data_IF_372745236060
#
_entry.id   IF_372745236060
#
_cell.length_a   1.000
_cell.length_b   1.000
_cell.length_c   1.000
_cell.angle_alpha   90.00
_cell.angle_beta   90.00
_cell.angle_gamma   90.00
#
_symmetry.space_group_name_H-M   'P 1'
#
loop_
_entity.id
_entity.type
_entity.pdbx_description
1 polymer ?
#
# COMPACT_ATOMS: atom_id res chain seq x y z
N UNK A 1 -5.12 -14.06 10.04
CA UNK A 1 -4.76 -14.52 11.55
C UNK A 1 -4.72 -12.93 12.54
N UNK A 2 -4.44 -12.09 11.96
CA UNK A 2 -4.55 -10.60 12.66
C UNK A 2 -6.02 -10.42 12.75
N UNK A 3 -6.88 -10.18 11.72
CA UNK A 3 -8.37 -10.05 10.96
C UNK A 3 -9.27 -10.71 12.27
N UNK A 4 -8.70 -12.05 12.00
CA UNK A 4 -9.67 -12.90 13.34
C UNK A 4 -9.32 -12.67 14.40
N UNK A 5 -8.75 -12.22 14.99
CA UNK A 5 -8.54 -11.32 16.13
C UNK A 5 -9.16 -10.18 16.67
N UNK A 6 -9.33 -9.66 15.81
CA UNK A 6 -9.38 -7.80 15.61
C UNK A 6 -10.60 -7.40 14.65
N UNK A 7 -12.03 -7.45 15.94
CA UNK A 7 -13.40 -6.95 15.16
C UNK A 7 -13.03 -5.63 14.83
N UNK A 8 -12.18 -4.84 14.74
CA UNK A 8 -11.66 -3.31 14.69
C UNK A 8 -11.16 -3.20 13.38
N UNK A 9 -10.83 -4.43 12.55
CA UNK A 9 -10.53 -4.02 11.07
C UNK A 9 -11.44 -4.15 10.34
N UNK A 10 -11.24 -3.36 9.29
CA UNK A 10 -11.75 -3.29 8.05
C UNK A 10 -11.02 -3.39 6.85
N UNK A 11 -11.40 -4.12 5.85
CA UNK A 11 -10.96 -4.02 4.37
C UNK A 11 -12.08 -3.74 3.14
N UNK A 12 -11.57 -2.63 3.19
CA UNK A 12 -12.99 -1.63 1.29
C UNK A 12 -11.94 -1.94 0.35
N UNK A 13 -12.67 -2.55 -0.41
CA UNK A 13 -11.87 -3.18 -2.30
C UNK A 13 -13.23 -1.82 -3.12
N UNK A 14 -12.53 -1.37 -4.16
CA UNK A 14 -13.34 -1.31 -5.24
C UNK A 14 -12.93 -1.65 -6.42
N UNK A 15 -12.14 -2.80 -6.31
CA UNK A 15 -12.35 -3.76 -7.46
C UNK A 15 -12.93 -5.38 -6.88
N UNK A 16 -13.31 -5.53 -7.73
CA UNK A 16 -14.83 -6.81 -7.86
C UNK A 16 -14.15 -8.14 -8.10
N UNK A 17 -12.79 -8.01 -9.33
CA UNK A 17 -12.39 -9.22 -9.87
C UNK A 17 -11.16 -9.58 -9.22
N UNK A 18 -10.08 -8.76 -8.11
CA UNK A 18 -9.50 -9.36 -7.36
C UNK A 18 -9.38 -10.69 -7.03
N UNK A 19 -8.81 -12.06 -7.78
CA UNK A 19 -8.76 -12.51 -7.16
C UNK A 19 -7.42 -13.44 -5.86
N UNK A 20 -6.80 -12.60 -5.71
CA UNK A 20 -5.87 -12.12 -4.36
C UNK A 20 -6.55 -11.88 -3.17
N UNK A 21 -7.91 -11.47 -3.35
CA UNK A 21 -8.36 -11.07 -1.93
C UNK A 21 -9.90 -11.79 -1.79
N UNK A 22 -9.83 -13.33 -3.16
CA UNK A 22 -11.18 -14.16 -2.34
C UNK A 22 -10.77 -14.57 -1.09
N UNK A 23 -10.00 -15.25 -0.86
CA UNK A 23 -9.55 -15.68 0.68
C UNK A 23 -9.84 -14.90 1.99
N UNK A 24 -9.52 -13.54 1.51
CA UNK A 24 -9.87 -12.73 2.59
C UNK A 24 -11.19 -11.95 2.31
N UNK A 25 -11.84 -12.04 1.41
CA UNK A 25 -13.37 -12.03 1.47
C UNK A 25 -14.40 -13.21 1.97
N UNK A 26 -13.86 -14.00 1.64
CA UNK A 26 -14.73 -14.96 2.62
C UNK A 26 -14.26 -15.20 3.94
N UNK A 27 -13.32 -15.10 4.55
CA UNK A 27 -12.86 -15.19 5.94
C UNK A 27 -13.62 -14.00 7.06
N UNK A 28 -13.45 -12.97 5.86
CA UNK A 28 -14.05 -12.03 7.00
C UNK A 28 -15.18 -10.67 6.48
N UNK A 29 -16.32 -11.37 5.89
CA UNK A 29 -17.13 -11.03 5.41
C UNK A 29 -18.19 -10.08 5.87
N UNK A 30 -18.17 -9.87 7.33
CA UNK A 30 -18.47 -9.21 7.72
C UNK A 30 -18.07 -7.71 8.25
N UNK A 31 -15.98 -7.77 7.90
CA UNK A 31 -15.70 -6.38 8.00
C UNK A 31 -14.85 -6.48 6.55
N UNK A 32 -15.20 -7.14 5.25
CA UNK A 32 -14.68 -6.63 4.19
C UNK A 32 -15.98 -6.12 3.34
N UNK A 33 -16.17 -4.90 2.89
CA UNK A 33 -16.65 -4.01 2.19
C UNK A 33 -16.17 -3.65 0.86
N UNK A 34 -17.35 -4.33 -0.21
CA UNK A 34 -16.94 -4.48 -1.53
C UNK A 34 -17.56 -2.95 -1.86
N UNK A 35 -17.11 -1.98 -2.23
CA UNK A 35 -17.08 -0.03 -2.52
C UNK A 35 -17.67 -0.22 -4.34
N UNK A 36 -17.84 -1.23 -4.97
CA UNK A 36 -17.79 -1.21 -6.44
C UNK A 36 -16.41 0.07 -6.71
N UNK A 37 -16.48 0.80 -8.02
CA UNK A 37 -15.82 1.60 -8.90
C UNK A 37 -16.23 2.58 -8.28
N UNK A 38 -15.68 3.10 -6.91
CA UNK A 38 -16.22 4.46 -6.45
C UNK A 38 -15.27 4.89 -5.54
N UNK A 39 -13.47 4.86 -5.97
CA UNK A 39 -12.91 4.64 -5.31
C UNK A 39 -13.13 6.03 -4.24
N UNK A 40 -13.12 7.34 -4.31
CA UNK A 40 -13.63 8.47 -3.45
C UNK A 40 -14.81 8.30 -2.63
N UNK A 41 -15.61 7.28 -2.64
CA UNK A 41 -16.72 7.34 -1.91
C UNK A 41 -15.95 6.25 -0.71
N UNK A 42 -15.29 5.48 -1.31
CA UNK A 42 -15.19 4.86 -0.74
C UNK A 42 -13.67 4.93 0.30
N UNK A 43 -13.06 6.53 0.04
CA UNK A 43 -12.33 6.84 1.08
C UNK A 43 -13.18 7.58 1.79
N UNK A 44 -14.16 8.18 1.33
CA UNK A 44 -15.11 8.76 2.71
C UNK A 44 -15.60 7.79 3.54
N UNK A 45 -15.67 6.84 2.98
CA UNK A 45 -16.38 5.63 3.98
C UNK A 45 -14.97 4.97 4.81
N UNK A 46 -14.20 4.78 4.13
CA UNK A 46 -12.88 4.82 5.21
C UNK A 46 -12.84 5.80 6.22
N UNK A 47 -12.64 7.08 5.53
CA UNK A 47 -12.79 8.12 6.84
C UNK A 47 -14.02 8.00 8.36
N UNK A 48 -15.20 7.52 7.68
CA UNK A 48 -15.53 7.56 8.37
C UNK A 48 -15.40 6.48 9.81
N UNK A 49 -15.64 4.97 9.38
CA UNK A 49 -15.36 4.33 9.63
C UNK A 49 -13.57 4.27 10.65
N UNK A 50 -12.77 4.99 10.44
CA UNK A 50 -11.48 5.16 11.12
C UNK A 50 -11.78 6.47 12.37
N UNK A 51 -12.61 7.50 12.14
CA UNK A 51 -12.96 8.24 13.15
C UNK A 51 -13.97 7.55 14.17
N UNK A 52 -14.49 6.31 14.08
CA UNK A 52 -15.10 5.51 15.12
C UNK A 52 -14.13 4.17 15.50
N UNK A 53 -12.78 4.74 15.26
CA UNK A 53 -11.69 4.08 15.95
C UNK A 53 -11.29 2.33 15.37
N UNK A 54 -11.67 2.71 13.89
CA UNK A 54 -11.29 1.32 13.34
C UNK A 54 -9.88 1.09 12.54
N UNK A 55 -9.59 0.21 12.48
CA UNK A 55 -8.23 0.44 11.56
C UNK A 55 -8.52 0.05 9.94
N UNK A 56 -8.43 1.05 8.70
CA UNK A 56 -8.97 0.56 7.51
C UNK A 56 -8.00 0.65 6.80
N UNK A 57 -8.31 -0.65 6.03
CA UNK A 57 -7.50 -0.94 4.67
C UNK A 57 -8.28 -0.80 3.62
N UNK A 58 -7.70 -0.11 2.24
CA UNK A 58 -8.73 0.02 1.08
C UNK A 58 -7.86 -0.34 0.08
N UNK A 59 -8.20 -0.82 -0.67
CA UNK A 59 -7.67 -1.56 -1.71
C UNK A 59 -8.52 -1.22 -3.58
N UNK A 60 -7.67 -0.59 -4.18
CA UNK A 60 -7.68 -0.44 -5.13
C UNK A 60 -6.45 -0.14 -6.59
N UNK A 61 -6.51 -0.45 -7.68
CA UNK A 61 -5.60 0.12 -8.75
C UNK A 61 -4.67 1.61 -8.84
N UNK A 62 -3.75 1.57 -8.61
CA UNK A 62 -2.52 2.17 -8.41
C UNK A 62 -3.10 3.90 -8.64
N UNK A 63 -3.93 4.11 -10.21
CA UNK A 63 -4.22 5.37 -10.77
C UNK A 63 -5.88 5.78 -9.95
N UNK A 64 -6.01 4.88 -9.99
CA UNK A 64 -7.73 4.90 -9.36
C UNK A 64 -7.70 5.57 -7.86
N UNK A 65 -6.75 5.24 -6.99
CA UNK A 65 -6.60 4.89 -5.33
C UNK A 65 -5.65 6.44 -5.31
N UNK A 66 -5.04 6.81 -6.39
CA UNK A 66 -3.69 7.71 -6.16
C UNK A 66 -4.52 9.08 -6.59
N UNK A 67 -4.99 9.46 -8.00
CA UNK A 67 -4.94 10.43 -9.14
C UNK A 67 -6.83 11.16 -8.45
N UNK A 68 -7.38 9.58 -8.45
CA UNK A 68 -8.70 9.94 -8.73
C UNK A 68 -9.75 10.30 -7.61
N UNK A 69 -8.87 9.66 -5.91
CA UNK A 69 -9.14 9.73 -4.47
C UNK A 69 -8.43 11.05 -3.97
N UNK A 70 -7.50 11.73 -4.62
CA UNK A 70 -6.32 12.56 -4.09
C UNK A 70 -7.40 13.24 -3.18
N UNK A 71 -8.35 14.11 -3.27
CA UNK A 71 -8.67 15.07 -2.76
C UNK A 71 -9.49 14.03 -1.38
N UNK A 72 -10.37 13.44 -1.09
CA UNK A 72 -10.48 12.42 -0.16
C UNK A 72 -9.83 11.98 0.93
N UNK A 73 -8.48 11.42 0.03
CA UNK A 73 -7.00 11.18 0.84
C UNK A 73 -6.66 12.06 1.49
N UNK A 74 -6.03 13.27 0.79
CA UNK A 74 -5.49 14.64 1.58
C UNK A 74 -6.73 15.27 2.63
N UNK A 75 -7.93 15.23 2.66
CA UNK A 75 -8.68 15.77 3.50
C UNK A 75 -9.20 14.85 4.59
N UNK A 76 -9.43 13.32 4.59
CA UNK A 76 -9.39 12.29 5.38
C UNK A 76 -8.49 11.95 5.95
N UNK A 77 -7.61 10.99 5.24
CA UNK A 77 -6.33 10.03 5.52
C UNK A 77 -5.18 11.38 6.51
N UNK A 78 -5.04 12.21 5.35
CA UNK A 78 -3.89 13.57 5.83
C UNK A 78 -3.94 14.20 6.79
N UNK A 79 -5.22 15.14 6.17
CA UNK A 79 -5.41 16.05 7.36
C UNK A 79 -6.23 15.71 8.88
N UNK A 80 -7.09 14.47 9.06
CA UNK A 80 -7.27 14.29 10.31
C UNK A 80 -6.79 13.27 10.97
N UNK A 81 -5.60 12.67 9.80
CA UNK A 81 -4.20 11.86 10.73
C UNK A 81 -5.24 10.38 10.90
N UNK A 82 -5.53 10.03 10.04
CA UNK A 82 -6.75 8.73 10.60
C UNK A 82 -5.49 7.77 9.99
N UNK A 83 -5.77 6.38 11.01
CA UNK A 83 -4.89 5.36 10.62
C UNK A 83 -5.48 4.68 9.57
N UNK A 84 -5.88 4.94 8.04
CA UNK A 84 -5.89 4.54 7.00
C UNK A 84 -4.76 4.01 6.05
N UNK A 85 -4.38 2.70 5.86
CA UNK A 85 -3.71 2.14 5.10
C UNK A 85 -4.36 1.93 3.55
N UNK A 86 -3.68 2.71 2.33
CA UNK A 86 -4.17 2.60 0.95
C UNK A 86 -3.11 1.72 0.66
N UNK A 87 -3.84 0.93 -0.43
CA UNK A 87 -2.80 -0.66 0.00
C UNK A 87 -2.89 -0.47 -2.17
N UNK A 88 -2.61 0.16 -3.12
CA UNK A 88 -2.45 0.30 -4.44
C UNK A 88 -1.76 -0.96 -5.49
N UNK A 89 -2.33 -1.51 -6.39
CA UNK A 89 -1.76 -2.73 -7.07
C UNK A 89 -1.42 -1.51 -8.33
N UNK A 90 -0.70 -2.45 -9.03
CA UNK A 90 -0.01 -2.16 -10.67
C UNK A 90 0.58 -0.62 -10.54
N UNK A 91 1.15 -0.29 -10.08
CA UNK A 91 1.97 1.07 -9.42
C UNK A 91 3.21 1.45 -11.14
N UNK A 92 3.44 2.35 -11.10
CA UNK A 92 4.18 2.63 -12.63
C UNK A 92 3.20 2.00 -13.84
N UNK A 93 4.10 1.88 -14.76
CA UNK A 93 3.02 0.80 -15.78
C UNK A 93 3.05 -0.42 -15.96
N UNK A 94 2.58 -0.98 -14.67
CA UNK A 94 1.89 -2.19 -13.76
C UNK A 94 1.32 -2.50 -14.91
N UNK A 95 0.27 -2.09 -15.50
CA UNK A 95 -1.10 -2.50 -16.26
C UNK A 95 -0.70 -1.39 -17.65
N UNK A 96 0.22 -1.35 -18.06
CA UNK A 96 0.99 -0.90 -19.61
C UNK A 96 0.17 -1.70 -20.88
N UNK A 97 -0.66 -2.71 -20.28
CA UNK A 97 -1.58 -3.21 -21.85
C UNK A 97 -2.47 -2.95 -21.52
N UNK A 98 -3.22 -1.69 -20.53
CA UNK A 98 -4.85 -1.46 -20.83
C UNK A 98 -4.53 0.23 -20.57
N UNK A 99 -3.46 0.77 -20.98
CA UNK A 99 -3.13 2.33 -21.86
C UNK A 99 -2.42 3.23 -20.82
N UNK A 100 -2.64 4.63 -20.76
CA UNK A 100 -2.64 5.75 -20.03
C UNK A 100 -3.03 5.72 -19.10
N UNK A 101 -4.70 5.21 -19.14
CA UNK A 101 -5.77 5.91 -18.45
C UNK A 101 -5.14 4.54 -16.63
N UNK A 102 -4.35 3.40 -17.34
CA UNK A 102 -3.89 2.28 -16.03
C UNK A 102 -2.21 2.66 -15.39
N UNK A 103 -1.81 3.82 -16.04
CA UNK A 103 -0.63 4.50 -15.42
C UNK A 103 -0.56 4.90 -13.98
N UNK A 104 -0.01 4.76 -13.22
CA UNK A 104 0.23 5.45 -12.20
C UNK A 104 1.74 5.92 -12.19
N UNK A 105 2.46 6.86 -12.65
CA UNK A 105 3.42 7.50 -12.41
C UNK A 105 3.74 8.32 -11.56
N UNK A 106 2.72 9.06 -11.08
CA UNK A 106 2.40 10.28 -10.62
C UNK A 106 2.11 10.28 -9.13
N UNK A 107 1.82 9.02 -8.93
CA UNK A 107 1.57 8.42 -7.41
C UNK A 107 2.64 8.98 -6.34
N UNK A 108 4.01 9.04 -6.49
CA UNK A 108 4.70 9.41 -5.60
C UNK A 108 4.63 10.81 -5.27
N UNK A 109 3.98 11.82 -6.19
CA UNK A 109 4.17 13.32 -6.50
C UNK A 109 3.02 13.57 -5.56
N UNK A 110 2.09 13.06 -5.86
CA UNK A 110 0.68 12.51 -4.83
C UNK A 110 0.48 12.47 -3.47
N UNK A 111 1.24 11.36 -3.15
CA UNK A 111 1.45 11.17 -1.39
C UNK A 111 2.67 11.65 -1.04
N UNK A 112 3.67 12.27 -1.29
CA UNK A 112 4.55 12.95 -0.80
C UNK A 112 4.65 14.33 -0.58
N UNK A 113 3.21 14.92 -0.98
CA UNK A 113 2.34 16.12 -0.58
C UNK A 113 1.69 16.46 0.27
N UNK A 114 1.41 14.69 0.82
CA UNK A 114 0.14 14.96 1.70
C UNK A 114 0.60 14.67 3.17
N UNK A 115 0.61 15.70 4.44
CA UNK A 115 0.93 15.73 5.04
C UNK A 115 0.59 14.32 6.03
N UNK A 116 1.65 13.50 6.95
CA UNK A 116 1.65 12.30 8.04
C UNK A 116 1.69 11.26 6.61
N UNK A 117 1.82 10.93 5.57
CA UNK A 117 1.81 10.32 4.63
C UNK A 117 2.80 9.71 4.76
N UNK A 118 2.85 7.98 5.12
CA UNK A 118 3.74 7.17 5.01
C UNK A 118 4.11 6.04 3.59
N UNK A 119 5.20 6.56 2.75
CA UNK A 119 5.33 5.52 1.53
C UNK A 119 5.88 4.55 1.87
N UNK A 120 5.18 3.22 1.42
CA UNK A 120 6.17 1.95 1.41
C UNK A 120 6.02 1.36 -0.38
N UNK A 121 7.29 0.82 -0.43
CA UNK A 121 7.50 0.53 -1.97
C UNK A 121 7.89 -0.95 -1.82
N UNK A 122 7.68 -2.33 -1.15
CA UNK A 122 8.05 -3.62 -0.86
C UNK A 122 8.57 -3.85 -2.37
N UNK A 123 9.65 -4.85 -2.28
CA UNK A 123 10.56 -5.18 -3.48
C UNK A 123 10.12 -6.82 -3.60
N UNK A 124 9.76 -7.74 -2.37
CA UNK A 124 9.06 -8.94 -2.26
C UNK A 124 7.91 -9.26 -1.02
N UNK A 125 7.67 -10.30 -1.12
CA UNK A 125 7.15 -10.97 0.01
C UNK A 125 7.83 -10.97 1.67
N UNK A 126 8.68 -10.80 1.70
CA UNK A 126 9.61 -10.56 2.84
C UNK A 126 9.39 -8.75 3.48
N UNK A 127 9.29 -8.32 2.44
CA UNK A 127 9.11 -6.72 2.79
C UNK A 127 8.34 -6.22 2.83
N UNK A 128 7.11 -6.91 2.33
CA UNK A 128 5.57 -7.00 2.21
C UNK A 128 4.97 -7.18 3.65
N UNK A 129 5.37 -8.02 4.20
CA UNK A 129 5.35 -8.58 4.99
C UNK A 129 5.44 -8.38 6.51
N UNK A 130 6.53 -7.50 6.65
CA UNK A 130 7.40 -6.39 7.39
C UNK A 130 6.76 -5.33 7.78
N UNK A 131 5.71 -4.61 6.38
CA UNK A 131 5.35 -3.81 6.03
C UNK A 131 4.20 -3.76 6.92
N UNK A 132 3.27 -5.08 7.03
CA UNK A 132 2.03 -5.37 7.16
C UNK A 132 1.95 -5.46 8.62
N UNK A 133 3.10 -6.21 9.63
CA UNK A 133 3.10 -6.12 10.49
C UNK A 133 2.96 -4.69 11.43
N UNK A 134 3.97 -4.13 11.17
CA UNK A 134 4.22 -2.68 11.36
C UNK A 134 2.62 -2.35 11.20
N UNK A 135 2.40 -1.64 10.19
CA UNK A 135 1.07 -0.81 10.16
C UNK A 135 0.04 -1.51 10.77
N UNK A 136 -0.22 -2.91 11.25
CA UNK A 136 -0.99 -3.68 12.46
C UNK A 136 -0.91 -3.25 13.70
N UNK A 137 0.68 -3.12 14.18
CA UNK A 137 0.80 -3.15 15.44
C UNK A 137 0.75 -1.38 15.92
N UNK A 138 0.82 -0.56 14.78
CA UNK A 138 1.17 0.81 14.49
C UNK A 138 0.39 1.71 13.50
N UNK A 139 -0.90 1.75 13.86
CA UNK A 139 -1.87 2.08 12.63
C UNK A 139 -1.62 3.91 12.28
N UNK A 140 -1.32 3.73 11.13
CA UNK A 140 -1.28 5.76 10.83
C UNK A 140 -1.58 5.28 8.86
N UNK A 141 -1.64 6.76 8.61
CA UNK A 141 -1.54 7.10 7.50
C UNK A 141 -0.84 6.64 6.09
N UNK A 142 -0.70 5.48 5.83
CA UNK A 142 0.05 4.74 4.98
C UNK A 142 -0.29 4.85 3.42
N UNK A 143 0.54 4.43 2.35
CA UNK A 143 0.34 4.16 0.94
C UNK A 143 1.43 2.88 0.56
N UNK A 144 0.58 2.18 0.56
CA UNK A 144 1.65 1.11 -0.15
C UNK A 144 1.81 0.72 -1.61
N UNK A 145 2.60 0.54 -2.07
CA UNK A 145 2.76 0.08 -3.67
C UNK A 145 3.35 -0.74 -4.14
N UNK A 146 2.39 -1.39 -4.24
CA UNK A 146 2.45 -3.24 -4.63
C UNK A 146 2.63 -3.17 -6.28
N UNK A 147 3.59 -3.73 -6.68
CA UNK A 147 3.48 -4.44 -8.27
C UNK A 147 2.24 -5.16 -9.01
N UNK A 148 1.91 -5.41 -10.10
CA UNK A 148 1.26 -6.34 -10.76
C UNK A 148 1.75 -7.64 -10.40
N UNK A 149 2.78 -7.72 -10.93
CA UNK A 149 3.61 -9.15 -11.18
C UNK A 149 3.74 -9.51 -9.52
N UNK A 150 4.02 -11.08 -9.59
CA UNK A 150 4.33 -11.64 -8.38
C UNK A 150 6.10 -11.18 -9.02
N UNK A 151 6.76 -10.82 -7.96
CA UNK A 151 8.29 -10.18 -7.63
C UNK A 151 9.07 -11.43 -6.85
N UNK A 152 10.43 -12.10 -7.43
CA UNK A 152 10.78 -13.41 -6.88
C UNK A 152 11.37 -12.64 -5.50
N UNK A 153 11.80 -13.93 -4.29
CA UNK A 153 12.35 -13.54 -3.36
C UNK A 153 13.43 -12.99 -3.33
N UNK A 154 13.72 -11.73 -2.86
CA UNK A 154 15.23 -10.91 -2.61
C UNK A 154 15.48 -10.66 -1.51
N UNK A 155 14.73 -10.24 0.15
CA UNK A 155 15.13 -10.23 1.18
C UNK A 155 14.96 -11.11 2.11
N UNK A 156 15.14 -12.67 1.77
CA UNK A 156 14.86 -13.34 2.75
C UNK A 156 15.76 -13.07 4.19
N UNK A 157 16.61 -12.69 4.51
CA UNK A 157 17.16 -12.24 5.68
C UNK A 157 16.50 -10.47 6.30
N UNK A 158 15.65 -10.05 5.55
CA UNK A 158 15.16 -8.71 5.78
C UNK A 158 15.03 -8.73 7.53
N UNK A 159 15.56 -7.60 8.11
CA UNK A 159 15.24 -7.48 9.68
C UNK A 159 14.37 -6.30 9.79
N UNK A 160 13.61 -6.49 11.19
CA UNK A 160 13.42 -5.21 11.45
C UNK A 160 13.99 -3.89 11.64
N UNK A 161 15.54 -4.36 12.30
CA UNK A 161 16.27 -2.76 11.99
C UNK A 161 16.23 -2.27 10.71
N UNK A 162 16.38 -3.37 9.65
CA UNK A 162 16.53 -2.98 7.86
C UNK A 162 14.97 -1.79 7.75
N UNK A 163 14.04 -2.51 8.00
CA UNK A 163 13.00 -1.39 8.18
C UNK A 163 12.95 -0.40 8.78
N UNK A 164 13.36 -0.35 10.16
CA UNK A 164 13.40 0.88 10.87
C UNK A 164 14.08 2.17 10.62
N UNK A 165 15.23 1.37 10.12
CA UNK A 165 16.06 2.99 9.02
C UNK A 165 15.57 2.90 7.80
N UNK A 166 14.56 2.02 7.29
CA UNK A 166 14.13 2.79 6.07
C UNK A 166 14.71 2.38 4.75
N UNK A 167 15.72 1.76 4.82
CA UNK A 167 17.01 1.26 3.44
C UNK A 167 17.13 -0.02 4.05
N UNK A 168 17.81 -0.48 3.21
CA UNK A 168 19.18 -1.74 3.20
C UNK A 168 19.74 -1.64 2.01
N UNK A 169 21.23 -1.70 2.51
CA UNK A 169 22.63 -1.51 2.10
C UNK A 169 23.01 -2.73 1.70
N UNK A 170 23.44 -3.08 0.09
CA UNK A 170 23.50 -4.34 -0.23
C UNK A 170 25.48 -4.15 -0.96
N UNK A 171 26.08 -4.84 -0.64
CA UNK A 171 27.86 -5.14 -1.50
C UNK A 171 28.21 -4.47 0.09
N UNK A 172 29.79 -4.41 -0.49
CA UNK A 172 30.48 -3.58 0.78
C UNK A 172 30.71 -1.98 0.24
N UNK A 173 30.76 -1.31 0.83
CA UNK A 173 30.65 0.32 0.74
C UNK A 173 32.09 0.89 0.66
N UNK A 174 33.02 0.34 0.94
CA UNK A 174 34.57 -0.02 0.45
C UNK A 174 35.34 0.57 -0.40
N UNK A 175 35.50 1.49 -0.69
CA UNK A 175 35.82 2.36 -2.02
C UNK A 175 35.09 2.10 -3.28
N UNK A 176 33.67 1.99 -3.39
CA UNK A 176 32.52 1.91 -3.91
C UNK A 176 32.51 3.89 -4.55
N UNK A 177 32.83 4.12 -5.74
CA UNK A 177 32.54 5.83 -6.53
C UNK A 177 30.81 5.47 -7.01
N UNK A 178 30.37 4.77 -6.86
CA UNK A 178 28.72 4.81 -7.46
C UNK A 178 28.08 4.18 -6.61
N UNK A 179 26.92 4.48 -6.03
CA UNK A 179 25.60 3.62 -5.27
C UNK A 179 24.52 3.83 -6.35
N UNK A 180 23.84 2.45 -6.39
CA UNK A 180 22.69 2.46 -7.49
C UNK A 180 21.59 2.27 -5.82
N UNK A 181 20.51 3.31 -5.88
CA UNK A 181 19.52 3.30 -5.07
C UNK A 181 18.16 3.18 -5.99
N UNK A 182 17.30 2.07 -5.36
CA UNK A 182 16.21 1.41 -6.29
C UNK A 182 15.31 0.82 -4.94
N UNK A 183 13.72 0.80 -5.72
CA UNK A 183 12.74 0.41 -5.09
C UNK A 183 11.63 -0.50 -5.85
N UNK A 184 11.12 -1.20 -5.17
CA UNK A 184 9.58 -2.36 -5.13
C UNK A 184 11.22 -2.75 -6.89
N UNK A 185 9.70 -2.96 -7.43
CA UNK A 185 10.55 -4.30 -8.97
C UNK A 185 11.72 -3.64 -9.42
N UNK A 186 11.97 -2.59 -9.19
CA UNK A 186 13.13 -1.76 -9.89
C UNK A 186 14.33 -2.33 -9.15
N UNK A 187 14.67 -2.84 -8.15
CA UNK A 187 15.55 -3.29 -6.77
C UNK A 187 16.16 -4.53 -7.66
N UNK A 188 14.85 -5.42 -8.25
CA UNK A 188 15.54 -6.99 -9.05
C UNK A 188 16.45 -6.63 -10.12
N UNK A 189 16.56 -5.35 -10.82
CA UNK A 189 17.09 -4.95 -11.89
C UNK A 189 18.53 -4.45 -11.67
N UNK A 190 18.83 -4.01 -10.40
CA UNK A 190 20.14 -3.36 -9.81
C UNK A 190 21.23 -4.71 -9.10
#
# INVERSE_FOLDING_TARGET
KSLEKDNKIFFLSADFGAAALDDLRKRFSSNFLHCGISEQAMLDIASGLALEGNKVFVYAMAPFLSLRSIEQTKCGAGLMNLPICLISVGVGLGYADSGPTHYSTEDYACFRAIVGSSIFTPADIFSTKLIAKDILSNPKFSYIRLDRDNLPDIHPKITQNDFNEGFKIYGKIEKKKIALISHGKMLHSC
#
